data_IF_525254706782
#
_entry.id   IF_525254706782
#
_cell.length_a   1.000
_cell.length_b   1.000
_cell.length_c   1.000
_cell.angle_alpha   90.00
_cell.angle_beta   90.00
_cell.angle_gamma   90.00
#
_symmetry.space_group_name_H-M   'P 1'
#
loop_
_entity.id
_entity.type
_entity.pdbx_description
1 polymer ?
#
# COMPACT_ATOMS: atom_id res chain seq x y z
N UNK A 1 -10.14 11.27 -20.73
CA UNK A 1 -9.50 11.73 -19.95
C UNK A 1 -10.50 13.13 -18.89
N UNK A 2 -11.22 13.17 -18.65
CA UNK A 2 -12.00 13.93 -17.89
C UNK A 2 -11.26 15.51 -17.34
N UNK A 3 -9.89 15.85 -18.08
CA UNK A 3 -9.38 17.23 -17.55
C UNK A 3 -10.48 17.89 -17.96
N UNK A 4 -11.71 18.17 -19.05
CA UNK A 4 -11.88 19.78 -19.27
C UNK A 4 -13.32 19.82 -17.72
N UNK A 5 -13.61 18.56 -18.61
CA UNK A 5 -15.27 18.13 -17.18
C UNK A 5 -14.96 18.49 -15.29
N UNK A 6 -13.11 18.52 -14.85
CA UNK A 6 -12.87 19.20 -13.83
C UNK A 6 -13.12 20.49 -13.08
N UNK A 7 -13.57 21.28 -14.30
CA UNK A 7 -14.28 22.61 -13.58
C UNK A 7 -15.45 22.71 -13.18
N UNK A 8 -16.40 21.28 -13.50
CA UNK A 8 -17.66 21.32 -12.88
C UNK A 8 -17.44 19.98 -11.54
N UNK A 9 -16.37 19.94 -10.89
CA UNK A 9 -16.47 19.09 -9.69
C UNK A 9 -17.36 19.50 -8.80
N UNK A 10 -17.80 18.47 -7.86
CA UNK A 10 -18.83 18.95 -7.11
C UNK A 10 -19.88 20.01 -6.87
N UNK A 11 -19.97 20.60 -8.40
CA UNK A 11 -21.26 21.47 -8.76
C UNK A 11 -22.58 20.16 -8.65
N UNK A 12 -23.61 21.24 -8.81
CA UNK A 12 -24.84 20.24 -9.10
C UNK A 12 -24.96 19.98 -10.47
N UNK A 13 -25.10 18.98 -10.75
CA UNK A 13 -25.00 17.70 -12.14
C UNK A 13 -23.67 18.39 -12.93
N UNK A 14 -22.75 18.68 -11.76
CA UNK A 14 -21.34 18.30 -12.39
C UNK A 14 -21.10 17.17 -11.88
N UNK A 15 -19.52 17.03 -11.81
CA UNK A 15 -18.51 15.42 -11.98
C UNK A 15 -18.96 15.69 -10.27
N UNK A 16 -18.58 13.88 -9.85
CA UNK A 16 -18.53 13.78 -8.08
C UNK A 16 -17.40 13.90 -8.04
N UNK A 17 -17.12 14.46 -6.42
CA UNK A 17 -15.62 14.19 -5.91
C UNK A 17 -14.92 13.01 -5.26
N UNK A 18 -16.08 12.58 -6.00
CA UNK A 18 -15.02 10.67 -5.95
C UNK A 18 -15.55 10.09 -6.75
N UNK A 19 -14.86 8.93 -7.28
CA UNK A 19 -15.44 7.59 -8.08
C UNK A 19 -16.97 7.35 -8.34
N UNK A 20 -17.17 7.54 -9.42
CA UNK A 20 -18.52 7.04 -9.54
C UNK A 20 -18.70 6.17 -10.67
N UNK A 21 -19.35 5.38 -10.94
CA UNK A 21 -19.22 3.86 -12.10
C UNK A 21 -19.91 4.83 -13.33
N UNK A 22 -21.32 5.51 -13.12
CA UNK A 22 -22.06 6.49 -14.18
C UNK A 22 -21.23 7.56 -14.29
N UNK A 23 -20.13 7.74 -14.09
CA UNK A 23 -19.29 9.20 -14.68
C UNK A 23 -18.37 8.65 -15.08
N UNK A 24 -17.84 7.60 -15.55
CA UNK A 24 -16.48 6.75 -16.03
C UNK A 24 -16.23 5.50 -15.97
N UNK A 25 -16.10 4.79 -16.99
CA UNK A 25 -15.61 3.54 -17.05
C UNK A 25 -14.76 3.55 -16.38
N UNK A 26 -13.51 3.84 -15.98
CA UNK A 26 -12.16 3.66 -14.87
C UNK A 26 -13.04 3.44 -13.24
N UNK A 27 -14.04 4.51 -12.97
CA UNK A 27 -14.18 4.53 -11.80
C UNK A 27 -15.02 3.07 -11.45
N UNK A 28 -14.12 1.88 -11.35
CA UNK A 28 -14.70 0.38 -11.23
C UNK A 28 -15.71 0.27 -9.78
N UNK A 29 -15.09 1.13 -9.08
CA UNK A 29 -16.05 1.30 -7.63
C UNK A 29 -16.34 2.66 -6.78
N UNK A 30 -17.71 2.94 -6.59
CA UNK A 30 -18.20 3.76 -6.30
C UNK A 30 -17.69 3.86 -4.54
N UNK A 31 -16.95 5.34 -4.23
CA UNK A 31 -16.84 5.10 -3.04
C UNK A 31 -17.35 6.73 -2.28
N UNK A 32 -16.73 6.65 -1.12
CA UNK A 32 -16.78 8.50 -0.22
C UNK A 32 -16.90 8.01 1.02
N UNK A 33 -17.27 6.77 1.50
CA UNK A 33 -16.42 6.29 3.27
C UNK A 33 -15.18 5.59 2.87
N UNK A 34 -14.53 6.23 4.06
CA UNK A 34 -13.43 5.22 4.11
C UNK A 34 -12.98 4.17 4.51
N UNK A 35 -11.98 3.17 4.31
CA UNK A 35 -11.85 1.91 4.85
C UNK A 35 -12.19 1.22 4.00
N UNK A 36 -13.04 0.85 2.86
CA UNK A 36 -14.09 0.21 1.73
C UNK A 36 -13.16 -0.52 0.87
N UNK A 37 -11.77 0.39 0.50
CA UNK A 37 -11.18 0.07 -0.86
C UNK A 37 -10.64 -1.52 -0.85
N UNK A 38 -9.74 -2.29 0.17
CA UNK A 38 -9.56 -3.35 0.11
C UNK A 38 -10.50 -4.49 0.12
N UNK A 39 -11.67 -3.95 0.85
CA UNK A 39 -12.71 -4.89 0.80
C UNK A 39 -13.35 -5.20 -0.68
N UNK A 40 -13.70 -3.91 -1.22
CA UNK A 40 -13.94 -3.84 -2.71
C UNK A 40 -13.05 -4.56 -3.32
N UNK A 41 -11.74 -4.23 -3.92
CA UNK A 41 -10.77 -5.14 -4.23
C UNK A 41 -10.75 -6.28 -4.37
N UNK A 42 -10.85 -6.95 -2.76
CA UNK A 42 -10.56 -8.49 -2.72
C UNK A 42 -12.08 -8.86 -3.20
N UNK A 43 -13.52 -8.55 -3.37
CA UNK A 43 -14.37 -9.17 -4.16
C UNK A 43 -14.05 -8.99 -5.76
N UNK A 44 -13.47 -7.84 -5.93
CA UNK A 44 -13.14 -7.84 -7.35
C UNK A 44 -11.99 -8.92 -7.61
N UNK A 45 -10.84 -8.81 -6.68
CA UNK A 45 -10.12 -10.57 -7.17
C UNK A 45 -10.61 -11.46 -7.17
N UNK A 46 -11.68 -11.67 -6.30
CA UNK A 46 -12.61 -12.81 -6.26
C UNK A 46 -13.15 -13.67 -7.63
N UNK A 47 -13.68 -11.82 -8.24
CA UNK A 47 -15.08 -12.29 -9.40
C UNK A 47 -13.75 -12.39 -10.55
N UNK A 48 -12.60 -11.81 -10.81
CA UNK A 48 -11.45 -11.74 -11.49
C UNK A 48 -11.07 -13.60 -12.14
N UNK A 49 -10.73 -14.11 -10.54
CA UNK A 49 -10.44 -15.49 -10.38
C UNK A 49 -11.35 -16.59 -10.61
N UNK A 50 -13.03 -16.12 -10.18
CA UNK A 50 -14.67 -16.96 -10.80
C UNK A 50 -14.13 -17.29 -12.56
N UNK A 51 -13.66 -15.97 -12.83
CA UNK A 51 -13.95 -15.83 -14.74
C UNK A 51 -12.95 -16.14 -15.38
N UNK A 52 -11.99 -16.52 -14.69
CA UNK A 52 -10.50 -17.01 -14.99
C UNK A 52 -9.95 -15.85 -16.41
N UNK A 53 -9.95 -14.54 -15.16
CA UNK A 53 -9.57 -13.67 -16.23
C UNK A 53 -7.95 -13.42 -15.43
N UNK A 54 -6.84 -12.35 -16.53
CA UNK A 54 -6.02 -12.02 -16.08
C UNK A 54 -5.26 -10.79 -16.06
N UNK A 55 -5.73 -10.24 -14.93
CA UNK A 55 -5.99 -8.89 -14.59
C UNK A 55 -5.19 -8.65 -13.08
N UNK A 56 -4.48 -7.37 -13.01
CA UNK A 56 -4.05 -7.56 -11.57
C UNK A 56 -5.17 -6.31 -10.82
N UNK A 57 -5.46 -7.01 -9.56
CA UNK A 57 -6.06 -5.75 -8.92
C UNK A 57 -5.68 -5.22 -7.52
N UNK A 58 -5.72 -4.04 -7.54
CA UNK A 58 -4.82 -2.80 -6.85
C UNK A 58 -5.89 -2.24 -6.04
N UNK A 59 -5.57 -2.26 -4.58
CA UNK A 59 -6.45 -1.43 -3.72
C UNK A 59 -5.05 -0.21 -3.22
N UNK A 60 -6.16 1.03 -3.19
CA UNK A 60 -4.82 2.15 -3.00
C UNK A 60 -5.89 2.40 -1.41
N UNK A 61 -5.08 2.84 -0.21
CA UNK A 61 -5.51 2.88 0.79
C UNK A 61 -4.59 4.13 1.50
N UNK A 62 -5.59 5.12 2.80
CA UNK A 62 -4.29 6.32 2.69
C UNK A 62 -4.23 5.21 4.56
N UNK A 63 -3.34 5.81 5.25
CA UNK A 63 -3.07 5.41 6.72
C UNK A 63 -3.82 5.59 7.46
N UNK A 64 -4.96 6.78 7.50
CA UNK A 64 -5.87 6.86 8.15
C UNK A 64 -7.25 6.28 8.13
N UNK A 65 -7.35 5.92 6.63
CA UNK A 65 -8.47 4.99 6.64
C UNK A 65 -7.99 3.13 6.82
N UNK A 66 -7.15 2.82 7.21
CA UNK A 66 -6.36 1.52 7.15
C UNK A 66 -6.84 1.51 8.94
N UNK A 67 -7.04 2.60 9.56
CA UNK A 67 -7.70 2.77 10.95
C UNK A 67 -9.00 1.61 10.72
N UNK A 68 -9.88 2.02 10.25
CA UNK A 68 -11.20 1.51 10.12
C UNK A 68 -11.08 -0.07 10.43
N UNK A 69 -11.98 -0.18 11.08
CA UNK A 69 -12.07 -2.24 11.23
C UNK A 69 -12.33 -2.85 9.78
N UNK A 70 -13.19 -2.32 8.78
CA UNK A 70 -12.99 -3.12 7.93
C UNK A 70 -11.95 -3.00 7.11
N UNK A 71 -10.93 -2.33 7.14
CA UNK A 71 -9.74 -2.29 6.34
C UNK A 71 -9.22 -3.74 6.96
N UNK A 72 -9.11 -4.24 8.30
CA UNK A 72 -8.73 -5.09 9.21
C UNK A 72 -9.59 -6.35 8.58
N UNK A 73 -10.70 -6.44 8.48
CA UNK A 73 -11.46 -7.63 8.03
C UNK A 73 -11.01 -8.31 6.86
N UNK A 74 -11.43 -7.29 6.40
CA UNK A 74 -10.35 -7.15 4.58
C UNK A 74 -9.78 -7.68 4.09
N UNK A 75 -8.50 -7.32 4.97
CA UNK A 75 -7.25 -7.84 4.91
C UNK A 75 -6.74 -9.10 5.55
N UNK A 76 -7.61 -9.45 6.93
CA UNK A 76 -7.53 -10.85 7.40
C UNK A 76 -8.38 -11.71 6.59
N UNK A 77 -9.23 -11.77 5.70
CA UNK A 77 -10.27 -12.66 4.76
C UNK A 77 -8.83 -12.64 3.49
N UNK A 78 -8.60 -11.21 3.09
CA UNK A 78 -7.65 -11.70 2.21
C UNK A 78 -6.54 -12.48 2.29
N UNK A 79 -5.92 -12.43 3.35
CA UNK A 79 -4.68 -13.74 4.09
C UNK A 79 -4.99 -15.08 4.29
N UNK A 80 -6.75 -14.96 4.73
CA UNK A 80 -7.12 -16.30 4.41
C UNK A 80 -7.74 -17.41 3.16
N UNK A 81 -7.64 -16.35 2.07
CA UNK A 81 -8.11 -16.42 0.57
C UNK A 81 -6.63 -16.64 -0.02
N UNK A 82 -5.96 -15.96 0.10
CA UNK A 82 -4.42 -16.70 -0.84
C UNK A 82 -4.66 -15.83 -2.15
N UNK A 83 -5.97 -14.89 -2.48
CA UNK A 83 -5.63 -14.61 -3.60
C UNK A 83 -4.85 -13.68 -4.07
N UNK A 84 -4.52 -13.40 -5.34
CA UNK A 84 -3.52 -11.92 -6.22
C UNK A 84 -4.21 -11.06 -5.92
N UNK A 85 -3.40 -10.09 -4.81
CA UNK A 85 -4.01 -8.55 -4.16
C UNK A 85 -3.54 -7.97 -4.44
N UNK A 86 -3.32 -6.33 -4.50
CA UNK A 86 -2.47 -5.50 -4.63
C UNK A 86 -2.69 -4.40 -3.23
N UNK A 87 -2.58 -4.02 -2.42
CA UNK A 87 -2.52 -3.32 -1.20
C UNK A 87 -1.18 -2.38 -1.58
N UNK A 88 -1.71 -0.98 -1.67
CA UNK A 88 -1.22 0.07 -1.78
C UNK A 88 -1.17 1.20 -0.33
N UNK A 89 -0.24 1.13 -0.24
CA UNK A 89 -0.34 1.80 1.47
C UNK A 89 -0.25 3.66 1.29
N UNK A 90 -0.97 4.25 1.30
CA UNK A 90 -0.07 5.76 0.98
C UNK A 90 -0.19 6.47 2.55
N UNK A 91 0.90 6.14 3.20
CA UNK A 91 1.38 6.96 4.17
C UNK A 91 1.70 8.54 4.20
N UNK A 92 0.78 9.56 5.22
CA UNK A 92 1.20 10.71 4.34
C UNK A 92 1.13 11.49 6.38
N UNK A 93 0.75 10.70 7.31
CA UNK A 93 0.74 10.73 9.10
C UNK A 93 -0.50 11.37 8.70
N UNK A 94 -1.64 11.78 7.77
CA UNK A 94 -2.79 12.47 8.08
C UNK A 94 -4.07 11.75 7.40
N UNK A 95 -5.63 11.76 8.36
CA UNK A 95 -6.71 11.79 7.74
C UNK A 95 -7.12 12.77 7.48
N UNK A 96 -7.87 13.78 8.56
CA UNK A 96 -8.44 15.00 8.26
C UNK A 96 -7.47 16.26 9.46
N UNK A 97 -7.02 15.33 10.53
CA UNK A 97 -5.97 15.87 11.35
C UNK A 97 -5.21 14.86 11.76
N UNK A 98 -3.47 15.10 12.13
CA UNK A 98 -2.74 14.07 12.11
C UNK A 98 -2.93 12.46 12.96
N UNK A 99 -2.94 11.55 12.12
CA UNK A 99 -3.36 10.16 12.50
C UNK A 99 -2.92 9.94 14.14
N UNK A 100 -4.02 9.35 14.93
CA UNK A 100 -3.91 9.26 16.34
C UNK A 100 -4.15 8.03 16.59
N UNK A 101 -3.44 7.51 17.38
CA UNK A 101 -3.68 5.79 17.68
C UNK A 101 -2.54 5.09 17.77
N UNK A 102 -2.38 3.79 17.84
CA UNK A 102 -0.83 2.58 17.96
C UNK A 102 -0.04 2.39 16.47
N UNK A 103 -1.58 2.34 15.50
CA UNK A 103 -0.89 2.03 14.18
C UNK A 103 -0.49 3.12 13.57
N UNK A 104 -0.76 4.50 13.78
CA UNK A 104 -0.05 5.30 13.25
C UNK A 104 1.23 5.71 13.91
N UNK A 105 1.28 5.59 15.28
CA UNK A 105 2.40 5.51 16.26
C UNK A 105 3.53 4.33 15.51
N UNK A 106 3.30 2.86 15.13
CA UNK A 106 3.67 1.89 14.37
C UNK A 106 4.56 2.11 13.13
N UNK A 107 3.26 2.53 12.20
CA UNK A 107 3.95 3.16 11.15
C UNK A 107 4.92 4.18 10.90
N UNK A 108 4.87 5.19 12.03
CA UNK A 108 5.68 6.62 11.87
C UNK A 108 7.18 5.51 12.78
N UNK A 109 6.76 4.22 13.30
CA UNK A 109 8.28 3.98 14.08
C UNK A 109 8.97 2.96 12.54
N UNK A 110 8.18 2.32 12.05
CA UNK A 110 8.29 1.40 10.72
C UNK A 110 9.72 2.47 9.91
N UNK A 111 8.71 3.70 9.59
CA UNK A 111 9.74 4.56 8.70
C UNK A 111 10.85 5.56 9.28
N UNK A 112 10.74 5.65 11.02
CA UNK A 112 11.27 6.28 11.19
C UNK A 112 12.59 5.86 11.78
N UNK A 113 12.84 4.18 11.75
CA UNK A 113 13.69 3.13 12.00
C UNK A 113 14.80 3.61 11.39
N UNK A 114 16.13 3.78 12.55
CA UNK A 114 17.20 3.78 11.57
C UNK A 114 17.89 3.02 10.97
N UNK A 115 17.53 1.74 10.85
CA UNK A 115 18.30 0.64 9.88
C UNK A 115 17.75 0.81 8.54
N UNK A 116 16.64 1.76 8.12
CA UNK A 116 15.93 1.77 7.22
C UNK A 116 16.91 2.93 6.03
N UNK A 117 16.94 4.15 6.96
CA UNK A 117 17.98 5.28 6.40
C UNK A 117 19.42 5.07 6.82
N UNK A 118 20.35 4.52 7.57
CA UNK A 118 21.45 3.62 7.19
C UNK A 118 21.68 2.85 6.26
N UNK A 119 20.48 1.82 6.03
CA UNK A 119 21.38 0.82 5.06
C UNK A 119 21.02 1.52 3.39
N UNK A 120 19.77 2.60 3.00
CA UNK A 120 20.00 3.42 2.22
C UNK A 120 21.75 4.36 1.67
N UNK A 121 21.84 4.92 2.47
CA UNK A 121 22.82 5.75 2.48
C UNK A 121 24.32 5.30 2.46
N UNK A 122 24.81 4.00 3.15
CA UNK A 122 25.78 3.48 3.44
C UNK A 122 25.92 2.45 1.96
N UNK A 123 25.13 2.13 1.56
CA UNK A 123 25.11 1.05 0.29
C UNK A 123 25.51 2.30 -0.77
N UNK A 124 24.60 3.34 -1.08
CA UNK A 124 24.92 4.39 -1.87
C UNK A 124 26.38 5.18 -1.91
N UNK A 125 26.95 5.35 -0.77
CA UNK A 125 28.18 5.99 -0.72
C UNK A 125 29.47 4.36 -0.75
N UNK A 126 28.75 3.51 -0.53
CA UNK A 126 30.17 2.20 -0.82
C UNK A 126 30.33 1.47 -2.00
N UNK A 127 28.71 1.83 -2.91
CA UNK A 127 28.68 1.55 -4.43
C UNK A 127 29.75 2.87 -4.98
N UNK A 128 29.20 4.02 -4.80
CA UNK A 128 30.29 5.27 -4.99
C UNK A 128 31.68 5.28 -5.14
N UNK A 129 32.33 4.54 -4.14
CA UNK A 129 33.85 4.18 -3.62
C UNK A 129 34.36 3.47 -3.71
N UNK A 130 34.05 2.29 -4.33
CA UNK A 130 34.88 0.92 -5.15
C UNK A 130 34.28 0.36 -6.27
N UNK A 131 34.58 1.18 -7.55
CA UNK A 131 34.69 0.54 -8.86
C UNK A 131 34.77 -1.16 -9.04
N UNK A 132 35.56 -2.00 -8.15
CA UNK A 132 36.01 -3.08 -8.75
C UNK A 132 35.89 -4.37 -7.46
N UNK A 133 35.33 -4.06 -6.20
CA UNK A 133 35.35 -4.92 -5.23
C UNK A 133 33.93 -5.77 -4.89
N UNK A 134 33.13 -5.07 -5.99
CA UNK A 134 31.60 -5.12 -6.09
C UNK A 134 31.12 -6.73 -5.74
N UNK A 135 31.40 -7.99 -6.84
CA UNK A 135 30.50 -9.24 -6.42
C UNK A 135 30.68 -10.23 -5.55
N UNK A 136 31.91 -10.19 -4.75
CA UNK A 136 32.21 -10.93 -3.29
C UNK A 136 31.42 -10.43 -1.86
N UNK A 137 31.89 -8.86 -1.88
CA UNK A 137 30.89 -8.89 -0.63
C UNK A 137 29.77 -8.48 -1.16
N UNK A 138 29.42 -8.29 -2.50
CA UNK A 138 27.67 -8.11 -2.11
C UNK A 138 26.54 -9.46 -2.11
N UNK A 139 27.73 -10.30 -2.89
CA UNK A 139 26.72 -11.72 -2.55
C UNK A 139 26.88 -12.16 -0.67
N UNK A 140 28.20 -11.71 0.23
CA UNK A 140 27.71 -12.08 1.12
C UNK A 140 26.97 -11.11 1.86
N UNK A 141 26.87 -9.51 1.88
CA UNK A 141 25.82 -8.72 1.98
C UNK A 141 24.80 -9.06 1.77
N UNK A 142 24.29 -9.57 0.66
CA UNK A 142 22.80 -10.20 0.59
C UNK A 142 22.56 -11.40 0.73
N UNK A 143 23.28 -12.15 1.33
CA UNK A 143 23.11 -13.41 2.43
C UNK A 143 22.74 -13.17 3.05
N UNK A 144 23.14 -12.09 4.21
CA UNK A 144 23.63 -11.89 5.51
C UNK A 144 22.34 -10.56 5.88
N UNK A 145 21.89 -9.67 4.65
CA UNK A 145 20.61 -8.81 4.52
C UNK A 145 19.13 -9.91 4.49
N UNK A 146 18.97 -11.28 3.83
CA UNK A 146 18.41 -12.02 4.19
C UNK A 146 18.10 -12.23 5.33
N UNK A 147 18.82 -12.66 5.99
CA UNK A 147 18.80 -13.42 6.91
C UNK A 147 18.57 -12.69 8.32
N UNK A 148 18.94 -11.53 8.04
CA UNK A 148 18.68 -10.16 9.22
C UNK A 148 17.45 -9.31 8.92
N UNK A 149 16.68 -9.49 7.36
CA UNK A 149 15.32 -9.20 7.46
C UNK A 149 14.77 -9.84 8.13
N UNK A 150 14.84 -11.05 8.36
CA UNK A 150 13.98 -12.25 8.87
C UNK A 150 13.66 -12.22 10.49
N UNK A 151 15.01 -11.50 11.42
CA UNK A 151 15.24 -11.26 12.46
C UNK A 151 15.14 -9.66 13.04
N UNK A 152 15.08 -8.85 12.80
CA UNK A 152 14.78 -7.24 12.79
C UNK A 152 13.95 -6.42 12.31
N UNK A 153 13.18 -7.40 11.22
CA UNK A 153 11.77 -6.43 10.94
C UNK A 153 10.86 -7.54 12.12
N UNK A 154 11.34 -6.69 13.37
CA UNK A 154 9.86 -7.22 14.69
C UNK A 154 8.83 -6.68 14.34
N UNK A 155 8.01 -6.95 13.50
CA UNK A 155 6.27 -6.59 13.78
C UNK A 155 5.98 -6.75 11.91
N UNK A 156 5.80 -8.40 11.57
CA UNK A 156 4.82 -8.09 10.34
C UNK A 156 2.91 -8.12 10.62
N UNK A 157 2.80 -7.46 11.12
CA UNK A 157 1.16 -7.40 11.57
C UNK A 157 0.52 -7.83 10.22
N UNK A 158 1.04 -7.64 9.19
CA UNK A 158 0.40 -8.72 7.75
C UNK A 158 0.92 -9.47 7.35
N UNK A 159 1.96 -10.39 7.61
CA UNK A 159 2.57 -11.26 7.90
C UNK A 159 1.73 -13.11 8.49
N UNK A 160 1.25 -12.18 10.00
CA UNK A 160 0.32 -12.99 10.33
C UNK A 160 -1.18 -12.89 10.03
N UNK A 161 -1.65 -11.82 9.12
CA UNK A 161 -3.02 -12.07 9.01
C UNK A 161 -3.16 -12.96 7.48
#
# INVERSE_FOLDING_TARGET
TRREELKTLRQFKGLSGFPKRCESVHDCFETGHSSTSISAALGLALARDLKKEEHSVIAVIGDGALTGGMAYEALNHAGQLGTRLIVVLNDNEMSITRNVGAMSAYLSRMRTDPFYRRSKAEIKDVMQRTPHIGQRVFKVAERFKGSVKYLLVSGMLFEEL
#
